data_IF_785448160744
#
_entry.id   IF_785448160744
#
_cell.length_a   1.000
_cell.length_b   1.000
_cell.length_c   1.000
_cell.angle_alpha   90.00
_cell.angle_beta   90.00
_cell.angle_gamma   90.00
#
_symmetry.space_group_name_H-M   'P 1'
#
loop_
_entity.id
_entity.type
_entity.pdbx_description
1 polymer ?
#
# COMPACT_ATOMS: atom_id res chain seq x y z
N UNK A 1 5.10 12.31 3.64
CA UNK A 1 5.17 12.54 2.74
C UNK A 1 6.67 12.27 1.84
N UNK A 2 6.76 12.03 0.49
CA UNK A 2 7.91 11.26 0.04
C UNK A 2 8.95 12.04 0.13
N UNK A 3 8.67 13.23 -0.10
CA UNK A 3 10.13 14.08 0.32
C UNK A 3 10.42 14.59 1.57
N UNK A 4 9.80 14.03 2.79
CA UNK A 4 10.08 14.25 3.99
C UNK A 4 9.70 14.00 4.99
N UNK A 5 9.81 12.09 5.00
CA UNK A 5 9.49 11.41 5.80
C UNK A 5 11.27 11.22 6.55
N UNK A 6 11.50 11.30 7.78
CA UNK A 6 12.32 11.32 8.89
C UNK A 6 12.67 9.76 9.74
N UNK A 7 11.40 9.06 9.92
CA UNK A 7 12.10 7.61 10.58
C UNK A 7 11.12 7.11 10.50
N UNK A 8 11.19 5.89 11.19
CA UNK A 8 10.15 4.72 11.46
C UNK A 8 8.95 5.02 12.84
N UNK A 9 9.24 6.46 12.95
CA UNK A 9 9.23 6.59 14.75
C UNK A 9 7.27 6.87 14.66
N UNK A 10 6.82 6.78 13.62
CA UNK A 10 5.16 6.24 13.55
C UNK A 10 5.19 5.04 13.89
N UNK A 11 5.77 4.08 13.63
CA UNK A 11 5.74 2.60 13.97
C UNK A 11 5.02 2.05 14.63
N UNK A 12 4.04 1.77 15.00
CA UNK A 12 3.81 1.06 16.54
C UNK A 12 4.25 -0.24 16.79
N UNK A 13 5.26 -0.39 17.57
CA UNK A 13 6.29 -1.51 17.85
C UNK A 13 5.29 -2.72 17.52
N UNK A 14 4.87 -3.91 16.78
CA UNK A 14 4.54 -5.14 16.98
C UNK A 14 5.63 -5.80 17.45
N UNK A 15 5.50 -6.49 18.39
CA UNK A 15 6.36 -7.38 19.35
C UNK A 15 6.67 -6.83 20.46
N UNK A 16 6.96 -7.89 21.33
CA UNK A 16 7.04 -8.03 22.81
C UNK A 16 8.60 -8.21 22.89
N UNK A 17 9.48 -7.89 23.75
CA UNK A 17 10.76 -8.59 24.66
C UNK A 17 11.66 -7.45 23.46
N UNK A 18 12.62 -8.90 23.42
CA UNK A 18 14.10 -8.49 22.62
C UNK A 18 13.74 -8.05 21.26
N UNK A 19 12.63 -8.85 20.28
CA UNK A 19 12.09 -8.51 19.45
C UNK A 19 11.89 -7.34 19.20
N UNK A 20 10.92 -6.54 19.73
CA UNK A 20 10.68 -4.67 20.34
C UNK A 20 11.98 -4.18 20.53
N UNK A 21 12.90 -4.45 21.41
CA UNK A 21 14.32 -3.85 21.38
C UNK A 21 15.42 -3.31 20.42
N UNK A 22 14.95 -4.89 19.28
CA UNK A 22 16.37 -4.48 17.99
C UNK A 22 15.52 -3.59 17.31
N UNK A 23 13.98 -3.88 16.85
CA UNK A 23 13.61 -2.94 16.28
C UNK A 23 13.47 -1.65 16.78
N UNK A 24 13.16 -1.39 17.60
CA UNK A 24 13.41 0.25 18.32
C UNK A 24 15.01 0.57 17.74
N UNK A 25 15.93 -0.16 18.32
CA UNK A 25 17.35 0.20 17.99
C UNK A 25 17.38 0.35 16.08
N UNK A 26 16.87 -0.43 15.33
CA UNK A 26 16.74 -0.15 13.59
C UNK A 26 16.04 0.98 13.36
N UNK A 27 14.76 1.11 14.12
CA UNK A 27 14.24 2.59 14.20
C UNK A 27 15.03 3.73 13.86
N UNK A 28 15.54 4.11 15.63
CA UNK A 28 16.57 5.54 15.86
C UNK A 28 17.39 5.11 15.06
N UNK A 29 17.94 4.57 14.40
CA UNK A 29 19.77 4.50 13.38
C UNK A 29 19.32 4.86 12.09
N UNK A 30 17.82 4.96 11.65
CA UNK A 30 17.55 4.91 10.26
C UNK A 30 18.03 5.96 9.38
N UNK A 31 18.29 6.40 8.60
CA UNK A 31 18.31 7.46 7.56
C UNK A 31 17.61 7.61 6.81
N UNK A 32 16.23 7.98 6.68
CA UNK A 32 15.85 7.89 5.51
C UNK A 32 16.16 9.23 4.54
N UNK A 33 17.21 9.64 4.68
CA UNK A 33 17.46 10.84 4.06
C UNK A 33 18.03 10.78 2.62
N UNK A 34 18.75 9.31 2.50
CA UNK A 34 18.62 8.28 0.86
C UNK A 34 17.54 8.29 0.26
N UNK A 35 16.42 8.32 0.77
CA UNK A 35 14.96 7.92 0.38
C UNK A 35 14.22 8.33 0.17
N UNK A 36 14.75 9.53 0.07
CA UNK A 36 13.33 10.80 0.32
C UNK A 36 13.28 11.31 -1.61
N UNK A 37 12.03 11.41 -2.09
CA UNK A 37 11.97 11.69 -3.15
C UNK A 37 11.36 13.06 -3.23
N UNK A 38 11.78 13.85 -3.93
CA UNK A 38 11.65 15.14 -4.38
C UNK A 38 10.14 15.41 -5.13
N UNK A 39 10.94 14.91 -6.38
CA UNK A 39 9.76 15.04 -7.25
C UNK A 39 8.86 13.52 -7.46
N UNK A 40 7.57 14.23 -6.88
CA UNK A 40 5.89 13.35 -6.78
C UNK A 40 5.09 13.96 -7.01
N UNK A 41 3.76 13.54 -7.83
CA UNK A 41 2.44 13.91 -7.29
C UNK A 41 1.52 13.58 -6.68
N UNK A 42 0.47 14.19 -6.37
CA UNK A 42 -0.54 14.10 -5.15
C UNK A 42 -1.52 13.80 -6.36
N UNK A 43 -2.30 12.23 -6.43
CA UNK A 43 -2.96 11.27 -6.94
C UNK A 43 -4.37 11.72 -6.25
N UNK A 44 -5.46 11.77 -6.73
CA UNK A 44 -6.53 11.60 -6.27
C UNK A 44 -7.57 10.88 -7.39
N UNK A 45 -8.61 10.19 -6.68
CA UNK A 45 -9.20 9.19 -7.75
C UNK A 45 -10.45 8.43 -6.73
N UNK A 46 -11.51 7.81 -7.48
CA UNK A 46 -12.91 7.00 -6.91
C UNK A 46 -12.37 5.62 -6.82
N UNK A 47 -13.16 4.96 -6.03
CA UNK A 47 -12.58 3.08 -6.27
C UNK A 47 -13.56 2.94 -7.77
N UNK A 48 -13.39 1.85 -8.18
CA UNK A 48 -13.52 1.22 -9.15
C UNK A 48 -15.20 1.31 -8.95
N UNK A 49 -16.26 1.20 -9.94
CA UNK A 49 -17.81 1.13 -9.86
C UNK A 49 -18.31 2.26 -9.15
N UNK A 50 -19.53 1.93 -8.35
CA UNK A 50 -20.49 2.88 -8.68
C UNK A 50 -20.55 3.97 -7.29
N UNK A 51 -19.60 3.74 -6.25
CA UNK A 51 -19.02 4.76 -5.11
C UNK A 51 -18.17 6.04 -5.89
N UNK A 52 -19.00 6.47 -6.70
CA UNK A 52 -17.91 7.76 -7.16
C UNK A 52 -17.86 8.83 -5.67
N UNK A 53 -18.52 8.95 -4.73
CA UNK A 53 -17.82 9.86 -3.91
C UNK A 53 -17.14 9.98 -3.17
N UNK A 54 -16.09 8.24 -3.08
CA UNK A 54 -15.08 7.87 -2.16
C UNK A 54 -13.94 8.66 -2.94
N UNK A 55 -13.28 9.66 -2.08
CA UNK A 55 -11.96 9.91 -2.57
C UNK A 55 -10.67 8.91 -2.22
N UNK A 56 -9.71 8.18 -3.06
CA UNK A 56 -8.81 7.74 -2.47
C UNK A 56 -7.49 8.25 -3.42
N UNK A 57 -6.41 9.22 -2.34
CA UNK A 57 -5.42 9.47 -1.74
C UNK A 57 -4.22 9.25 -1.93
N UNK A 58 -3.14 9.33 -2.67
CA UNK A 58 -1.83 8.83 -2.67
C UNK A 58 -0.52 9.27 -3.33
N UNK A 59 0.57 9.25 -3.66
CA UNK A 59 1.49 9.90 -4.17
C UNK A 59 1.80 9.24 -5.81
N UNK A 60 2.16 9.60 -6.43
CA UNK A 60 2.38 9.16 -7.92
C UNK A 60 4.19 9.71 -8.12
N UNK A 61 5.03 8.65 -7.91
CA UNK A 61 6.64 8.81 -8.67
C UNK A 61 6.75 8.57 -10.18
N UNK A 62 6.74 9.41 -10.90
CA UNK A 62 7.18 8.91 -12.06
C UNK A 62 9.16 9.27 -12.17
N UNK A 63 9.64 8.37 -13.06
CA UNK A 63 11.09 8.66 -13.12
C UNK A 63 11.26 8.05 -14.20
N UNK A 64 10.32 7.68 -15.08
CA UNK A 64 10.65 7.82 -16.72
C UNK A 64 9.51 7.06 -17.09
N UNK A 65 8.67 8.28 -18.30
CA UNK A 65 7.18 8.03 -18.75
C UNK A 65 7.01 6.85 -19.46
N UNK A 66 8.50 5.99 -20.30
CA UNK A 66 8.35 5.08 -20.75
C UNK A 66 8.70 3.54 -19.62
N UNK A 67 8.57 4.01 -18.33
CA UNK A 67 8.99 2.64 -17.41
C UNK A 67 7.24 2.22 -16.88
N UNK A 68 7.68 0.85 -17.30
CA UNK A 68 6.62 0.27 -16.20
C UNK A 68 6.15 1.06 -14.93
N UNK A 69 4.73 0.92 -14.27
CA UNK A 69 4.36 1.22 -13.13
C UNK A 69 3.99 0.06 -12.16
N UNK A 70 3.97 0.34 -10.82
CA UNK A 70 3.78 -0.66 -9.66
C UNK A 70 2.70 0.35 -8.87
N UNK A 71 1.72 -0.45 -8.63
CA UNK A 71 0.77 -0.23 -7.44
C UNK A 71 1.54 -0.40 -6.29
N UNK A 72 1.93 0.35 -5.10
CA UNK A 72 1.74 -0.27 -3.55
C UNK A 72 0.67 -0.21 -3.03
N UNK A 73 0.00 -0.97 -2.23
CA UNK A 73 -0.77 -1.06 -0.90
C UNK A 73 -0.01 -1.37 0.01
N UNK A 74 -0.69 -0.75 1.17
CA UNK A 74 -0.55 -0.71 2.57
C UNK A 74 -1.16 -2.00 3.21
N UNK A 75 -0.75 -2.41 4.19
CA UNK A 75 -0.87 -2.83 5.34
C UNK A 75 -1.58 -2.69 6.66
N UNK A 76 -2.24 -3.23 7.39
CA UNK A 76 -2.57 -2.57 9.24
C UNK A 76 -1.93 -2.70 10.34
N UNK A 77 -1.58 -2.05 11.03
CA UNK A 77 -2.66 -0.50 11.54
C UNK A 77 -2.21 -0.10 10.47
N UNK A 78 -2.37 1.12 10.36
CA UNK A 78 -2.13 1.98 9.13
C UNK A 78 -2.49 3.69 9.29
N UNK A 79 -1.45 4.33 8.61
CA UNK A 79 -1.73 5.65 8.85
C UNK A 79 -1.54 5.36 6.95
N UNK A 80 -1.94 4.98 6.46
CA UNK A 80 -1.96 4.34 4.97
C UNK A 80 -0.40 4.57 3.95
N UNK A 81 -0.29 4.97 3.20
CA UNK A 81 0.66 4.80 2.67
C UNK A 81 1.55 5.71 3.27
N UNK A 82 1.67 7.12 3.87
CA UNK A 82 2.32 7.29 5.08
C UNK A 82 2.87 6.20 5.50
N UNK A 83 2.90 5.08 5.87
CA UNK A 83 3.80 4.37 6.17
C UNK A 83 5.32 4.40 5.79
N UNK A 84 6.09 4.37 6.34
CA UNK A 84 8.00 4.46 6.04
C UNK A 84 8.14 2.66 5.18
N UNK A 85 7.66 2.04 5.24
CA UNK A 85 7.70 0.96 4.10
C UNK A 85 7.42 1.32 2.55
N UNK A 86 5.61 1.74 2.52
CA UNK A 86 5.59 2.44 1.55
C UNK A 86 6.89 3.28 0.22
N UNK A 87 7.12 4.22 1.44
CA UNK A 87 8.06 5.11 1.16
C UNK A 87 9.22 4.63 0.36
N UNK A 88 9.83 4.11 1.43
CA UNK A 88 11.02 3.50 1.20
C UNK A 88 10.75 1.87 -0.10
N UNK A 89 9.72 1.87 -0.18
CA UNK A 89 9.35 0.81 -1.55
C UNK A 89 9.21 2.09 -2.68
N UNK A 90 9.14 2.84 -2.68
CA UNK A 90 8.69 4.04 -3.61
C UNK A 90 9.91 4.25 -3.71
N UNK A 91 11.15 4.42 -3.24
CA UNK A 91 12.45 4.71 -3.47
C UNK A 91 13.27 3.83 -3.99
N UNK A 92 12.71 2.70 -3.38
CA UNK A 92 13.56 1.38 -4.08
C UNK A 92 13.03 1.10 -5.95
N UNK A 93 12.07 1.24 -5.92
CA UNK A 93 11.19 1.65 -7.36
C UNK A 93 11.89 2.47 -8.28
N UNK A 94 11.60 3.83 -7.72
CA UNK A 94 12.61 5.05 -8.38
C UNK A 94 13.63 4.42 -8.72
N UNK A 95 14.62 4.12 -7.62
CA UNK A 95 16.55 3.72 -8.09
C UNK A 95 15.96 2.74 -9.16
N UNK A 96 15.48 1.80 -9.02
CA UNK A 96 15.54 0.54 -9.82
C UNK A 96 14.72 1.20 -11.77
N UNK A 97 14.73 2.10 -11.57
CA UNK A 97 13.75 2.76 -13.20
C UNK A 97 12.31 2.35 -12.68
N UNK A 98 11.65 2.16 -12.02
CA UNK A 98 9.89 1.69 -11.47
C UNK A 98 9.64 2.92 -11.19
N UNK A 99 8.40 3.43 -12.07
CA UNK A 99 7.31 4.75 -11.59
C UNK A 99 6.63 3.56 -10.70
N UNK A 100 5.81 4.75 -10.07
CA UNK A 100 5.04 3.86 -8.67
C UNK A 100 3.42 4.70 -8.17
N UNK A 101 2.49 4.43 -7.77
CA UNK A 101 1.33 4.75 -7.27
C UNK A 101 1.66 3.88 -5.75
N UNK A 102 1.94 5.05 -5.02
CA UNK A 102 1.46 4.24 -3.02
C UNK A 102 -0.11 5.05 -3.46
N UNK A 103 -0.96 4.99 -2.31
CA UNK A 103 -2.36 5.01 -2.10
C UNK A 103 -2.66 4.39 -1.19
N UNK A 104 -3.34 5.34 0.07
CA UNK A 104 -4.44 4.84 1.40
C UNK A 104 -5.61 4.14 0.95
N UNK A 105 -5.44 3.05 1.12
CA UNK A 105 -6.96 2.17 0.97
C UNK A 105 -8.42 3.43 1.41
N UNK A 106 -9.13 2.99 1.27
CA UNK A 106 -10.47 3.50 2.01
C UNK A 106 -10.65 3.55 3.48
N UNK A 107 -10.73 4.33 4.87
CA UNK A 107 -10.52 4.21 6.03
C UNK A 107 -9.52 4.58 6.53
N UNK A 108 -7.84 4.52 5.43
CA UNK A 108 -6.83 4.56 6.22
C UNK A 108 -6.36 6.48 5.27
N UNK A 109 -5.07 6.50 6.73
CA UNK A 109 -4.41 7.82 5.74
C UNK A 109 -4.82 9.36 5.48
N UNK A 110 -5.00 9.45 4.33
CA UNK A 110 -5.48 10.74 3.84
C UNK A 110 -6.77 10.36 2.87
N UNK A 111 -6.89 9.28 2.75
CA UNK A 111 -8.50 8.41 1.64
C UNK A 111 -9.47 9.17 2.83
N UNK A 112 -10.43 8.59 2.03
CA UNK A 112 -11.73 9.32 2.64
C UNK A 112 -12.64 7.94 3.94
N UNK A 113 -13.15 8.71 5.00
CA UNK A 113 -13.60 7.36 5.85
C UNK A 113 -14.74 7.28 5.70
N UNK A 114 -15.50 6.32 5.27
CA UNK A 114 -16.70 5.99 4.68
C UNK A 114 -17.09 4.38 5.84
N UNK A 115 -16.41 4.35 7.04
CA UNK A 115 -16.85 2.83 7.90
C UNK A 115 -15.48 3.11 8.74
N UNK A 116 -16.42 2.40 10.09
CA UNK A 116 -15.45 2.39 11.23
C UNK A 116 -14.94 0.45 11.01
N UNK A 117 -15.27 0.56 9.77
CA UNK A 117 -15.01 -1.07 9.90
C UNK A 117 -14.38 -1.14 8.68
N UNK A 118 -13.83 -2.67 8.35
CA UNK A 118 -12.73 -3.01 7.29
C UNK A 118 -13.17 -4.22 6.62
N UNK A 119 -13.18 -4.68 5.57
CA UNK A 119 -13.83 -5.35 4.59
C UNK A 119 -12.67 -6.61 4.64
N UNK A 120 -11.06 -6.42 4.70
CA UNK A 120 -10.34 -7.36 4.86
C UNK A 120 -10.20 -8.03 3.46
N UNK A 121 -10.38 -6.84 2.71
CA UNK A 121 -9.96 -7.03 0.98
C UNK A 121 -11.54 -7.33 0.23
N UNK A 122 -12.21 -7.72 1.17
CA UNK A 122 -13.61 -8.18 0.13
C UNK A 122 -14.63 -6.57 -0.41
N UNK A 123 -14.19 -5.54 -0.05
CA UNK A 123 -14.55 -4.37 -0.82
C UNK A 123 -13.45 -3.33 -1.22
N UNK A 124 -12.06 -3.28 -0.06
CA UNK A 124 -11.16 -2.60 -0.61
C UNK A 124 -10.26 -3.01 -2.10
N UNK A 125 -10.23 -4.14 -2.51
CA UNK A 125 -9.55 -4.42 -3.69
C UNK A 125 -10.03 -3.35 -4.98
N UNK A 126 -11.49 -2.98 -4.80
CA UNK A 126 -12.06 -2.19 -5.64
C UNK A 126 -11.83 -0.91 -5.63
N UNK A 127 -10.95 -0.29 -4.85
CA UNK A 127 -9.73 0.59 -4.45
C UNK A 127 -8.24 0.58 -5.15
N UNK A 128 -7.94 -0.89 -5.18
CA UNK A 128 -6.54 -1.24 -6.18
C UNK A 128 -7.37 -1.13 -7.98
N UNK A 129 -8.35 -1.27 -7.92
CA UNK A 129 -9.11 -1.50 -9.51
C UNK A 129 -9.19 0.51 -9.97
N UNK A 130 -9.13 0.90 -8.68
CA UNK A 130 -10.04 2.32 -8.83
C UNK A 130 -8.38 3.09 -9.39
N UNK A 131 -6.84 2.87 -8.87
CA UNK A 131 -5.89 3.21 -8.74
C UNK A 131 -5.16 2.65 -10.09
N UNK A 132 -6.02 1.50 -10.44
CA UNK A 132 -5.32 0.94 -11.87
C UNK A 132 -6.01 1.99 -12.97
N UNK A 133 -7.21 1.44 -13.02
CA UNK A 133 -8.20 3.44 -14.25
C UNK A 133 -7.13 4.16 -14.20
N UNK A 134 -7.39 5.22 -13.12
CA UNK A 134 -6.23 6.31 -13.08
C UNK A 134 -5.39 6.14 -13.20
N UNK A 135 -4.28 4.88 -13.30
CA UNK A 135 -2.89 4.79 -13.73
C UNK A 135 -3.44 4.66 -15.86
N UNK A 136 -4.44 4.13 -16.04
CA UNK A 136 -4.75 3.94 -17.66
C UNK A 136 -5.49 5.31 -18.00
N UNK A 137 -6.06 5.90 -17.59
CA UNK A 137 -7.22 6.68 -18.19
C UNK A 137 -5.95 8.42 -18.03
N UNK A 138 -5.51 8.38 -16.84
CA UNK A 138 -4.86 10.02 -16.22
C UNK A 138 -3.32 9.66 -16.85
N UNK A 139 -2.98 8.79 -16.69
CA UNK A 139 -1.13 8.69 -17.18
C UNK A 139 -0.97 8.11 -18.29
N UNK A 140 -2.11 7.31 -19.09
CA UNK A 140 -1.81 6.83 -20.35
C UNK A 140 -1.10 5.47 -19.71
N UNK A 141 -0.83 4.88 -19.47
CA UNK A 141 -0.66 3.20 -19.05
C UNK A 141 -1.31 2.46 -20.03
N UNK A 142 -0.73 1.02 -20.35
CA UNK A 142 -1.57 0.33 -21.19
C UNK A 142 -1.77 -0.97 -20.50
N UNK A 143 -2.17 -2.28 -20.57
CA UNK A 143 -2.45 -3.22 -20.24
C UNK A 143 -1.49 -3.81 -20.12
N UNK A 144 -0.76 -4.59 -19.27
CA UNK A 144 0.32 -5.33 -19.34
C UNK A 144 1.87 -4.34 -18.67
N UNK A 145 1.57 -3.28 -18.63
CA UNK A 145 2.73 -2.26 -17.60
C UNK A 145 2.15 -1.81 -16.10
N UNK A 146 1.52 -2.42 -16.04
CA UNK A 146 0.74 -2.31 -14.46
C UNK A 146 1.16 -3.08 -13.43
N UNK A 147 1.75 -3.28 -12.70
CA UNK A 147 2.37 -4.42 -11.56
C UNK A 147 1.66 -4.00 -9.91
N UNK A 148 1.28 -4.58 -9.49
CA UNK A 148 0.63 -4.62 -7.79
C UNK A 148 1.72 -5.40 -6.74
N UNK A 149 1.71 -4.62 -5.70
CA UNK A 149 2.69 -4.98 -4.54
C UNK A 149 1.41 -4.72 -3.47
N UNK A 150 1.25 -5.98 -2.44
CA UNK A 150 0.14 -5.86 -1.38
C UNK A 150 1.34 -6.63 0.02
N UNK A 151 1.22 -5.72 0.74
CA UNK A 151 1.66 -5.93 2.21
C UNK A 151 0.60 -6.18 2.98
N UNK A 152 0.47 -7.52 4.00
CA UNK A 152 -0.42 -7.77 4.74
C UNK A 152 -1.99 -7.38 4.20
N UNK A 153 -2.99 -6.20 4.91
CA UNK A 153 -4.30 -6.13 4.67
C UNK A 153 -3.70 -5.97 3.13
N UNK A 154 -2.94 -5.38 2.50
CA UNK A 154 -2.55 -5.33 0.97
C UNK A 154 -2.46 -6.23 -0.06
N UNK A 155 -2.91 -7.68 1.02
CA UNK A 155 -3.03 -8.77 -0.10
C UNK A 155 -3.90 -8.95 -0.85
N UNK A 156 -5.18 -7.68 -0.51
CA UNK A 156 -6.50 -7.48 -1.21
C UNK A 156 -5.92 -7.29 -2.57
N UNK A 157 -4.95 -7.22 -3.23
CA UNK A 157 -4.39 -6.98 -4.47
C UNK A 157 -4.47 -8.47 -4.86
N UNK A 158 -4.65 -9.27 -4.37
CA UNK A 158 -4.81 -10.81 -4.99
C UNK A 158 -6.38 -11.02 -5.30
N UNK A 159 -7.49 -10.11 -5.06
CA UNK A 159 -8.94 -9.42 -5.54
C UNK A 159 -8.73 -9.05 -6.81
N UNK A 160 -8.03 -7.60 -6.94
CA UNK A 160 -7.59 -6.77 -8.10
C UNK A 160 -7.10 -7.96 -9.13
N UNK A 161 -6.13 -8.27 -8.87
CA UNK A 161 -5.48 -9.20 -10.12
C UNK A 161 -5.92 -9.89 -10.40
N UNK A 162 -7.14 -11.30 -9.93
CA UNK A 162 -7.68 -12.01 -10.40
C UNK A 162 -8.59 -11.07 -11.36
N UNK A 163 -9.57 -10.04 -10.86
CA UNK A 163 -10.35 -9.16 -11.10
C UNK A 163 -10.13 -8.20 -13.01
N UNK A 164 -8.95 -8.17 -12.62
CA UNK A 164 -8.45 -7.02 -14.09
C UNK A 164 -7.33 -7.79 -14.55
N UNK A 165 -7.32 -8.01 -15.85
CA UNK A 165 -6.36 -8.95 -16.64
C UNK A 165 -5.31 -8.27 -17.22
N UNK A 166 -5.72 -6.93 -17.17
CA UNK A 166 -4.57 -6.07 -17.58
C UNK A 166 -3.24 -5.85 -16.64
N UNK A 167 -3.21 -6.10 -15.67
CA UNK A 167 -2.21 -6.44 -14.50
C UNK A 167 -1.72 -7.26 -15.04
N UNK A 168 -0.11 -7.06 -15.18
CA UNK A 168 0.99 -7.28 -15.62
C UNK A 168 1.32 -8.75 -14.73
N UNK A 169 2.03 -8.66 -13.31
CA UNK A 169 2.29 -9.04 -12.07
C UNK A 169 1.66 -8.69 -11.19
N UNK A 170 1.99 -9.74 -10.01
CA UNK A 170 1.60 -9.34 -8.49
C UNK A 170 2.67 -9.92 -7.70
N UNK A 171 3.11 -9.44 -6.52
CA UNK A 171 4.21 -9.16 -5.46
C UNK A 171 3.67 -9.09 -4.45
N UNK A 172 3.01 -10.16 -3.59
CA UNK A 172 2.46 -10.07 -2.02
C UNK A 172 3.39 -10.43 -0.67
N UNK A 173 3.43 -9.75 -0.12
CA UNK A 173 4.26 -9.84 1.83
C UNK A 173 3.59 -10.26 2.33
N UNK A 174 3.16 -10.91 3.30
CA UNK A 174 2.57 -11.80 4.48
C UNK A 174 1.22 -11.36 4.33
N UNK A 175 0.71 -11.41 3.18
CA UNK A 175 -0.35 -11.50 2.53
C UNK A 175 -1.81 -12.09 3.52
N UNK A 176 -2.82 -11.63 4.26
CA UNK A 176 -3.46 -12.66 4.68
C UNK A 176 -4.91 -12.68 3.57
N UNK A 177 -4.13 -13.87 3.28
CA UNK A 177 -5.63 -14.58 1.94
C UNK A 177 -6.85 -15.46 2.53
N UNK A 178 -6.71 -16.25 3.95
CA UNK A 178 -7.53 -16.59 4.91
C UNK A 178 -7.77 -16.49 6.19
N UNK A 179 -8.25 -14.76 5.94
CA UNK A 179 -8.96 -14.49 7.28
C UNK A 179 -9.18 -15.20 8.55
N UNK A 180 -10.63 -15.82 8.13
CA UNK A 180 -11.31 -16.50 9.26
C UNK A 180 -9.66 -17.71 9.37
N UNK A 181 -9.16 -18.03 9.25
CA UNK A 181 -7.87 -19.18 9.37
C UNK A 181 -7.02 -18.18 10.52
N UNK A 182 -6.63 -16.94 10.08
CA UNK A 182 -5.60 -16.19 11.29
C UNK A 182 -7.01 -15.70 12.10
N UNK A 183 -7.73 -15.56 12.18
CA UNK A 183 -9.08 -15.21 13.47
C UNK A 183 -8.61 -15.98 14.34
N UNK A 184 -8.91 -17.61 13.73
CA UNK A 184 -9.00 -18.97 14.84
C UNK A 184 -7.69 -19.01 15.59
N UNK A 185 -6.67 -19.14 14.59
CA UNK A 185 -5.20 -19.14 15.04
C UNK A 185 -4.50 -18.14 16.40
N UNK A 186 -5.31 -16.77 16.19
CA UNK A 186 -5.18 -15.40 17.12
C UNK A 186 -6.24 -15.86 18.18
N UNK A 187 -6.92 -16.31 18.19
CA UNK A 187 -8.05 -16.79 19.40
C UNK A 187 -7.49 -17.83 19.91
N UNK A 188 -7.33 -19.16 19.07
CA UNK A 188 -6.29 -19.93 19.88
C UNK A 188 -5.00 -19.90 20.60
N UNK A 189 -4.52 -18.97 20.52
CA UNK A 189 -3.19 -18.52 21.22
C UNK A 189 -3.94 -17.51 22.32
N UNK A 190 -4.56 -17.19 22.19
CA UNK A 190 -5.14 -16.38 23.91
C UNK A 190 -6.07 -16.92 24.50
N UNK A 191 -6.21 -17.95 24.00
CA UNK A 191 -6.67 -19.57 25.09
C UNK A 191 -8.23 -19.29 24.51
N UNK A 192 -8.80 -18.61 23.47
CA UNK A 192 -10.44 -18.54 23.23
C UNK A 192 -10.54 -20.22 22.26
N UNK A 193 -11.51 -21.10 22.55
CA UNK A 193 -11.38 -22.32 22.19
C UNK A 193 -11.89 -22.26 20.33
#
# INVERSE_FOLDING_TARGET
HPDSWTSFDDWESFGTGEVAEERVAIRQNFDASPYQMESYENASFPPRGDDQSITLRGWYVEVDPEAPVVILTHGMPSNGNCKPEMLLMQAFLAEGGINSLSFSLRNYGYSDQVSDYIAVGQVEYVDILGAYDWLIDSKGYQAGEVGLVGISLGGTAAFAFEDEPGIAAMWLDSAVLDFPLVVRNELGRMGFP
#
